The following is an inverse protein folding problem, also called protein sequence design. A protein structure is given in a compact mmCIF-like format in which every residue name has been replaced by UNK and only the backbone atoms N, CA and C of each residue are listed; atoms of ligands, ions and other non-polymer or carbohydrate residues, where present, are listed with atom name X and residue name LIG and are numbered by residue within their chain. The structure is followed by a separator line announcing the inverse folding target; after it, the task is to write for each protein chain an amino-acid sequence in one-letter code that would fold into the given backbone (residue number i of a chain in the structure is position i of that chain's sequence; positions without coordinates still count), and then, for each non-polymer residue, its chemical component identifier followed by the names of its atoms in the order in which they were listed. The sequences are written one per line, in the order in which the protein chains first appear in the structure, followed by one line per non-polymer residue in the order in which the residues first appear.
data_IF_506916984653
#
_entry.id   IF_506916984653
#
_cell.length_a   1.000
_cell.length_b   1.000
_cell.length_c   1.000
_cell.angle_alpha   90.00
_cell.angle_beta   90.00
_cell.angle_gamma   90.00
#
_symmetry.space_group_name_H-M   'P 1'
#
loop_
_entity.id
_entity.type
_entity.pdbx_description
1 polymer ?
#
# COMPACT_ATOMS: atom_id res chain seq x y z
N UNK A 1 15.37 -24.09 -9.27
CA UNK A 1 15.45 -23.78 -7.85
C UNK A 1 14.04 -22.79 -7.33
N UNK A 2 13.47 -23.90 -6.36
CA UNK A 2 12.22 -23.19 -5.34
C UNK A 2 12.61 -22.05 -5.20
N UNK A 3 11.78 -21.09 -5.48
CA UNK A 3 11.77 -19.61 -5.11
C UNK A 3 11.40 -19.97 -3.15
N UNK A 4 11.86 -19.28 -2.59
CA UNK A 4 11.59 -19.15 -1.15
C UNK A 4 11.73 -17.83 -0.59
N UNK A 5 10.66 -17.55 -0.33
CA UNK A 5 9.95 -16.32 -0.03
C UNK A 5 11.09 -15.85 1.54
N UNK A 6 11.26 -14.40 1.10
CA UNK A 6 12.10 -13.93 2.48
C UNK A 6 11.39 -14.03 3.46
N UNK A 7 10.01 -14.20 4.31
CA UNK A 7 8.99 -13.99 4.81
C UNK A 7 7.89 -15.40 4.74
N UNK A 8 7.02 -15.55 5.53
CA UNK A 8 5.20 -16.28 5.73
C UNK A 8 4.72 -15.07 5.63
N UNK A 9 3.75 -15.37 4.56
CA UNK A 9 2.46 -14.00 4.10
C UNK A 9 1.27 -15.03 3.92
N UNK A 10 0.72 -14.71 4.73
CA UNK A 10 -0.94 -15.02 4.69
C UNK A 10 -2.12 -13.94 4.45
N UNK A 11 -3.03 -14.28 3.77
CA UNK A 11 -4.24 -13.23 4.19
C UNK A 11 -5.21 -13.14 5.63
N UNK A 12 -5.48 -12.11 6.10
CA UNK A 12 -5.79 -12.30 7.32
C UNK A 12 -7.13 -12.88 7.74
N UNK A 13 -6.51 -13.66 8.37
CA UNK A 13 -7.68 -14.62 9.38
C UNK A 13 -8.86 -14.40 10.54
N UNK A 14 -8.32 -13.52 10.85
CA UNK A 14 -8.67 -13.40 12.55
C UNK A 14 -9.07 -11.69 11.94
N UNK A 15 -10.02 -11.29 13.20
CA UNK A 15 -11.18 -10.20 12.92
C UNK A 15 -9.79 -9.00 13.36
N UNK A 16 -9.86 -7.72 12.90
CA UNK A 16 -8.94 -6.72 13.41
C UNK A 16 -9.23 -6.01 14.74
N UNK A 17 -10.27 -6.54 15.55
CA UNK A 17 -10.31 -6.17 16.93
C UNK A 17 -9.23 -6.99 17.80
N UNK A 18 -9.57 -8.74 17.29
CA UNK A 18 -8.62 -9.28 17.68
C UNK A 18 -7.63 -9.41 17.64
N UNK A 19 -6.68 -9.20 16.36
CA UNK A 19 -5.25 -8.18 16.27
C UNK A 19 -4.74 -7.29 17.17
N UNK A 20 -6.09 -6.47 16.95
CA UNK A 20 -5.45 -4.93 17.61
C UNK A 20 -4.92 -5.29 19.35
N UNK A 21 -5.96 -5.95 20.12
CA UNK A 21 -6.42 -6.14 21.57
C UNK A 21 -5.28 -7.01 22.15
N UNK A 22 -4.21 -7.34 21.02
CA UNK A 22 -2.95 -8.01 21.52
C UNK A 22 -1.55 -6.71 20.97
N UNK A 23 -1.48 -6.07 20.18
CA UNK A 23 -0.62 -5.36 19.75
C UNK A 23 0.12 -4.72 21.03
N UNK A 24 1.45 -5.02 20.19
CA UNK A 24 2.49 -4.22 21.03
C UNK A 24 2.68 -2.82 20.41
N UNK A 25 2.35 -2.48 19.04
CA UNK A 25 2.80 -1.27 18.00
C UNK A 25 1.82 -1.35 16.68
N UNK A 26 0.86 -0.16 17.24
CA UNK A 26 -0.55 0.24 16.43
C UNK A 26 0.12 1.09 16.08
N UNK A 27 0.08 1.64 14.07
CA UNK A 27 0.29 2.65 13.24
C UNK A 27 -0.92 3.00 12.66
N UNK A 28 -1.57 4.50 11.79
CA UNK A 28 -2.10 4.52 10.98
C UNK A 28 -1.93 5.83 10.88
N UNK A 29 -2.88 6.48 10.19
CA UNK A 29 -3.15 8.32 9.77
C UNK A 29 -3.68 8.60 10.23
N UNK A 30 -3.87 10.07 10.40
CA UNK A 30 -5.05 10.95 10.41
C UNK A 30 -5.59 11.84 9.11
N UNK A 31 -6.34 11.78 8.66
CA UNK A 31 -6.62 12.26 7.51
C UNK A 31 -7.69 13.05 7.42
N UNK A 32 -8.52 13.53 6.28
CA UNK A 32 -9.73 13.82 6.03
C UNK A 32 -10.60 12.66 5.86
N UNK A 33 -10.33 11.52 5.78
CA UNK A 33 -11.24 10.76 5.55
C UNK A 33 -11.99 9.71 6.89
N UNK A 34 -13.06 9.98 6.90
CA UNK A 34 -13.70 9.33 8.06
C UNK A 34 -13.32 7.81 8.81
N UNK A 35 -13.00 7.50 7.52
CA UNK A 35 -12.01 6.35 7.83
C UNK A 35 -10.88 5.96 8.49
N UNK A 36 -9.90 7.17 8.57
CA UNK A 36 -8.54 7.33 9.00
C UNK A 36 -8.44 7.43 10.10
N UNK A 37 -9.78 7.00 10.92
CA UNK A 37 -9.65 6.99 12.76
C UNK A 37 -10.35 5.65 12.56
N UNK A 38 -11.00 5.03 12.10
CA UNK A 38 -11.78 4.15 11.61
C UNK A 38 -11.03 3.10 13.06
N UNK A 39 -10.28 2.73 13.27
CA UNK A 39 -9.18 1.85 14.20
C UNK A 39 -8.91 2.35 15.34
N UNK A 40 -8.91 3.66 15.78
CA UNK A 40 -8.39 4.49 16.78
C UNK A 40 -9.58 4.30 17.99
N UNK A 41 -10.56 3.71 18.02
CA UNK A 41 -11.40 4.07 19.24
C UNK A 41 -11.78 2.63 19.55
N UNK A 42 -10.69 1.59 18.78
CA UNK A 42 -10.80 0.34 19.30
C UNK A 42 -9.39 0.23 20.64
N UNK A 43 -9.75 -0.47 21.46
CA UNK A 43 -8.57 -0.22 22.40
C UNK A 43 -7.63 -1.25 21.97
N UNK A 44 -6.44 -0.44 21.79
CA UNK A 44 -5.66 -1.32 21.90
C UNK A 44 -5.08 -1.51 23.60
N UNK A 45 -4.17 -3.05 23.34
CA UNK A 45 -3.65 -2.57 25.31
C UNK A 45 -3.71 -1.68 25.57
N UNK A 46 -3.29 -1.30 27.01
CA UNK A 46 -2.92 0.17 27.26
C UNK A 46 -1.40 0.18 27.10
N UNK A 47 -0.72 -1.00 27.30
CA UNK A 47 0.89 -0.66 27.05
C UNK A 47 1.13 -0.73 25.41
N UNK A 48 0.13 -1.08 24.79
CA UNK A 48 0.95 -0.68 23.46
C UNK A 48 1.58 0.59 22.80
N UNK A 49 2.34 0.53 22.03
CA UNK A 49 2.72 1.98 20.91
C UNK A 49 1.23 2.31 19.84
N UNK A 50 0.86 3.70 20.26
CA UNK A 50 -0.49 4.06 19.35
C UNK A 50 0.20 5.17 18.50
N UNK A 51 0.76 4.91 17.68
CA UNK A 51 1.60 6.27 16.54
C UNK A 51 -0.14 6.34 15.15
N UNK A 52 0.20 8.15 15.15
CA UNK A 52 0.11 8.34 13.57
C UNK A 52 0.69 9.57 12.97
N UNK A 53 0.33 9.24 11.48
CA UNK A 53 1.26 10.01 10.77
C UNK A 53 -0.35 11.07 10.58
N UNK A 54 0.50 12.72 11.15
CA UNK A 54 -0.70 13.51 10.76
C UNK A 54 -0.50 14.13 9.36
N UNK A 55 -1.56 14.57 8.44
CA UNK A 55 -1.82 14.89 7.36
C UNK A 55 -2.07 16.39 7.25
N UNK A 56 -1.33 17.26 7.68
CA UNK A 56 -1.20 18.64 7.80
C UNK A 56 -1.60 19.38 7.02
N UNK A 57 -1.37 18.89 5.53
CA UNK A 57 -2.05 19.84 4.48
C UNK A 57 -3.47 19.52 4.09
N UNK A 58 -4.07 18.98 5.07
CA UNK A 58 -5.75 18.38 5.27
C UNK A 58 -6.23 19.29 5.84
N UNK A 59 -5.96 20.37 6.54
CA UNK A 59 -6.79 20.65 7.96
C UNK A 59 -7.56 21.46 7.92
N UNK A 60 -8.38 21.80 6.79
CA UNK A 60 -9.91 22.51 6.27
C UNK A 60 -10.58 21.13 5.94
N UNK A 61 -10.40 20.11 5.46
CA UNK A 61 -10.73 19.15 4.52
C UNK A 61 -11.93 17.89 5.41
N UNK A 62 -13.15 17.61 4.92
CA UNK A 62 -13.63 16.68 5.40
C UNK A 62 -13.64 16.74 7.13
N UNK A 63 -13.38 14.95 7.46
CA UNK A 63 -13.80 14.56 8.66
C UNK A 63 -12.03 14.59 9.54
N UNK A 64 -11.27 15.89 8.94
CA UNK A 64 -10.29 15.92 9.45
C UNK A 64 -9.61 16.72 10.93
N UNK A 65 -10.67 17.25 11.22
CA UNK A 65 -10.86 17.90 12.65
C UNK A 65 -11.44 16.85 13.99
N UNK A 66 -12.15 16.27 13.27
CA UNK A 66 -12.68 15.63 14.23
C UNK A 66 -11.77 14.20 14.60
N UNK A 67 -11.22 13.40 13.13
CA UNK A 67 -10.37 12.85 12.99
C UNK A 67 -8.74 13.00 14.14
N UNK A 68 -8.47 14.53 14.23
CA UNK A 68 -7.29 14.63 14.90
C UNK A 68 -8.17 14.99 16.60
N UNK A 69 -9.17 15.32 16.70
CA UNK A 69 -9.96 15.41 18.28
C UNK A 69 -9.98 14.08 18.67
N UNK A 70 -9.74 13.03 18.09
CA UNK A 70 -10.22 11.48 18.79
C UNK A 70 -8.90 11.14 18.85
N UNK A 71 -7.74 11.59 18.00
CA UNK A 71 -6.27 11.46 18.67
C UNK A 71 -5.53 11.38 19.96
N UNK A 72 -5.67 13.36 19.68
CA UNK A 72 -5.46 13.55 20.94
C UNK A 72 -6.16 13.15 21.98
N UNK A 73 -7.75 13.09 22.19
CA UNK A 73 -8.34 12.36 22.88
C UNK A 73 -7.89 10.92 23.87
N UNK A 74 -7.36 10.28 22.76
CA UNK A 74 -7.03 9.13 22.94
C UNK A 74 -5.24 9.07 23.18
N UNK A 75 -4.66 10.03 23.52
CA UNK A 75 -3.47 10.61 23.99
C UNK A 75 -2.30 9.66 23.03
N UNK A 76 -2.92 9.49 21.76
CA UNK A 76 -1.24 8.47 20.82
C UNK A 76 -0.31 9.73 20.36
N UNK A 77 0.61 8.83 20.11
CA UNK A 77 1.70 9.69 19.42
C UNK A 77 1.85 9.83 18.35
N UNK A 78 2.30 11.26 17.37
CA UNK A 78 1.87 11.98 16.49
C UNK A 78 3.69 11.23 15.65
N UNK A 79 3.72 10.57 14.92
CA UNK A 79 4.98 10.24 14.16
C UNK A 79 5.29 11.39 13.17
N UNK A 80 6.79 11.89 12.89
CA UNK A 80 6.60 12.45 12.18
C UNK A 80 7.10 12.35 10.56
N UNK A 81 6.36 12.69 9.61
CA UNK A 81 6.76 12.27 7.80
C UNK A 81 7.52 12.21 7.46
N UNK A 82 8.80 13.71 7.86
CA UNK A 82 10.02 12.87 6.86
C UNK A 82 10.62 12.04 7.76
N UNK A 83 11.82 11.29 7.07
CA UNK A 83 12.35 10.20 6.73
C UNK A 83 13.06 9.52 8.29
N UNK A 84 13.80 10.89 8.89
CA UNK A 84 14.53 11.04 9.76
C UNK A 84 13.55 10.75 11.54
N UNK A 85 12.95 11.73 11.54
CA UNK A 85 11.32 11.51 12.73
C UNK A 85 10.60 10.95 12.90
N UNK A 86 10.16 10.03 11.26
CA UNK A 86 9.70 8.49 11.63
C UNK A 86 10.96 7.72 12.22
N UNK A 87 11.95 7.17 11.40
CA UNK A 87 12.81 6.86 12.28
C UNK A 87 12.56 6.63 13.78
N UNK A 88 13.30 7.96 14.00
CA UNK A 88 13.00 8.40 15.62
C UNK A 88 12.50 7.78 16.12
N UNK A 89 10.78 8.19 15.89
CA UNK A 89 9.48 7.53 16.47
C UNK A 89 9.43 6.39 16.77
N UNK A 90 9.65 5.35 15.75
CA UNK A 90 9.69 4.12 15.29
C UNK A 90 10.55 3.36 16.19
N UNK A 91 12.03 3.85 16.26
CA UNK A 91 12.97 3.40 17.05
C UNK A 91 12.51 3.46 19.06
N UNK A 92 12.30 4.38 19.06
CA UNK A 92 11.60 4.15 20.10
C UNK A 92 10.65 3.39 20.55
N UNK A 93 9.69 3.23 19.78
CA UNK A 93 8.32 2.70 19.73
C UNK A 93 8.87 1.33 19.98
N UNK A 94 9.78 0.42 19.13
CA UNK A 94 10.41 -0.64 18.98
C UNK A 94 11.13 -1.72 20.48
N UNK A 95 12.22 -0.03 20.44
CA UNK A 95 12.60 -0.68 21.91
C UNK A 95 12.76 -0.73 23.25
N UNK A 96 11.20 -0.13 23.12
CA UNK A 96 10.53 0.08 24.34
C UNK A 96 9.66 -0.85 24.66
N UNK A 97 9.62 -2.09 23.69
CA UNK A 97 8.63 -3.31 23.47
C UNK A 97 9.56 -4.66 23.59
N UNK A 98 8.35 -5.17 24.46
CA UNK A 98 9.29 -6.49 24.83
C UNK A 98 9.01 -7.74 23.06
N UNK A 99 10.19 -8.57 23.33
CA UNK A 99 9.74 -9.88 22.30
C UNK A 99 9.35 -10.41 22.50
N UNK A 100 8.38 -11.30 21.66
CA UNK A 100 8.24 -11.52 20.36
C UNK A 100 7.01 -9.77 19.95
N UNK A 101 7.08 -9.17 19.34
CA UNK A 101 6.33 -8.13 18.96
C UNK A 101 5.12 -8.47 17.99
N UNK A 102 4.19 -7.96 18.49
CA UNK A 102 2.60 -7.54 17.41
C UNK A 102 2.74 -6.10 16.96
N UNK A 103 3.22 -6.27 15.56
CA UNK A 103 2.79 -4.64 14.97
C UNK A 103 1.90 -4.63 13.90
N UNK A 104 0.97 -3.41 14.20
CA UNK A 104 -0.10 -3.88 13.36
C UNK A 104 -0.24 -2.27 12.52
N UNK A 105 -0.68 -2.04 11.31
CA UNK A 105 -0.18 -0.99 10.54
C UNK A 105 -1.60 -1.20 10.02
N UNK A 106 -2.32 0.41 9.87
CA UNK A 106 -3.68 0.75 8.76
C UNK A 106 -2.76 1.72 7.85
N UNK A 107 -3.25 0.81 6.66
CA UNK A 107 -2.82 1.11 5.50
C UNK A 107 -4.17 2.23 4.63
N UNK A 108 -5.43 2.04 5.65
CA UNK A 108 -6.76 2.73 4.48
C UNK A 108 -6.64 3.84 4.01
N UNK A 109 -5.52 5.02 4.45
CA UNK A 109 -5.11 6.37 4.11
C UNK A 109 -4.24 6.50 3.56
N UNK A 110 -3.43 5.60 3.83
CA UNK A 110 -1.95 6.17 3.57
C UNK A 110 -1.36 6.30 2.39
N UNK A 111 -1.24 7.21 1.82
CA UNK A 111 -0.47 7.55 0.17
C UNK A 111 0.65 6.36 0.00
N UNK A 112 1.11 6.30 -0.92
CA UNK A 112 1.61 5.16 -1.65
C UNK A 112 3.85 5.86 -1.45
N UNK A 113 3.67 7.23 -0.94
CA UNK A 113 5.16 7.57 -0.52
C UNK A 113 5.49 6.88 0.42
N UNK A 114 4.40 7.46 1.61
CA UNK A 114 4.28 7.03 2.66
C UNK A 114 4.15 5.94 3.38
N UNK A 115 3.79 4.69 2.81
CA UNK A 115 3.46 3.49 2.94
C UNK A 115 4.92 2.57 2.61
N UNK A 116 5.91 3.34 1.35
CA UNK A 116 6.89 2.81 0.92
C UNK A 116 8.24 3.05 2.29
N UNK A 117 8.11 4.19 2.18
CA UNK A 117 8.86 4.76 3.52
C UNK A 117 9.02 4.31 4.80
N UNK A 118 7.60 3.87 5.43
CA UNK A 118 7.03 3.46 6.58
C UNK A 118 7.71 1.87 6.45
N UNK A 119 7.12 0.81 5.98
CA UNK A 119 7.27 0.27 6.19
C UNK A 119 8.86 -0.58 5.54
N UNK A 120 9.84 0.02 4.46
CA UNK A 120 11.36 0.14 4.14
C UNK A 120 12.05 0.55 5.65
N UNK A 121 11.48 1.20 6.68
CA UNK A 121 11.98 1.67 7.92
C UNK A 121 11.23 0.71 8.78
N UNK A 122 9.90 -0.10 8.94
CA UNK A 122 9.77 -1.10 9.89
C UNK A 122 10.51 -2.51 9.29
N UNK A 123 10.66 -2.99 8.38
CA UNK A 123 11.41 -3.83 8.33
C UNK A 123 12.80 -4.18 8.32
N UNK A 124 13.57 -2.96 8.78
CA UNK A 124 14.68 -2.44 9.17
C UNK A 124 14.78 -2.65 10.44
N UNK A 125 13.73 -2.52 11.43
CA UNK A 125 13.23 -2.99 12.73
C UNK A 125 13.35 -4.05 13.40
N UNK A 126 12.26 -4.87 12.17
CA UNK A 126 11.46 -6.32 12.62
C UNK A 126 12.31 -7.00 13.37
N UNK A 127 12.31 -8.16 14.35
CA UNK A 127 13.12 -9.34 14.73
C UNK A 127 12.31 -10.41 13.40
N UNK A 128 13.04 -11.39 13.33
CA UNK A 128 12.35 -12.62 12.75
C UNK A 128 11.03 -13.65 13.77
N UNK A 129 11.26 -13.28 15.15
CA UNK A 129 10.00 -13.81 15.75
C UNK A 129 8.88 -12.83 16.02
N UNK A 130 8.84 -11.66 15.19
CA UNK A 130 7.93 -10.74 15.23
C UNK A 130 6.73 -10.76 14.61
N UNK A 131 5.40 -10.27 14.57
CA UNK A 131 4.71 -10.39 13.74
C UNK A 131 4.18 -9.15 13.19
N UNK A 132 4.07 -8.49 11.64
CA UNK A 132 3.35 -7.93 11.21
C UNK A 132 1.83 -8.05 10.79
N UNK A 133 0.40 -7.63 11.44
CA UNK A 133 -0.33 -6.81 11.09
C UNK A 133 -0.44 -5.99 9.82
N UNK A 134 -0.95 -6.12 8.33
CA UNK A 134 -1.07 -4.60 8.00
C UNK A 134 -2.55 -4.99 7.88
N UNK A 135 -3.49 -4.06 8.02
CA UNK A 135 -4.59 -3.97 7.77
C UNK A 135 -5.42 -2.95 6.91
N UNK A 136 -6.58 -3.18 6.25
CA UNK A 136 -6.90 -2.13 5.33
C UNK A 136 -8.75 -2.22 5.33
N UNK A 137 -8.96 -1.10 4.98
CA UNK A 137 -10.63 -1.25 5.27
C UNK A 137 -11.29 -0.52 4.06
N UNK A 138 -11.79 -0.49 2.88
CA UNK A 138 -12.02 -0.43 2.19
C UNK A 138 -13.40 1.04 2.37
N UNK A 139 -13.94 1.84 1.75
CA UNK A 139 -14.55 3.04 2.04
C UNK A 139 -15.87 2.36 1.46
N UNK A 140 -16.79 2.18 2.57
CA UNK A 140 -18.58 1.96 1.12
C UNK A 140 -18.22 2.61 -0.15
N UNK A 141 -19.25 2.49 -1.07
CA UNK A 141 -19.06 2.47 -2.33
C UNK A 141 -19.97 3.96 -3.07
N UNK A 142 -19.15 4.96 -3.55
CA UNK A 142 -19.46 5.71 -3.73
C UNK A 142 -19.17 5.77 -5.40
N UNK A 143 -20.22 6.66 -6.43
CA UNK A 143 -19.96 6.23 -7.79
C UNK A 143 -18.60 7.56 -8.16
N UNK A 144 -17.78 6.66 -8.90
CA UNK A 144 -16.83 7.64 -9.17
C UNK A 144 -17.27 8.59 -10.09
N UNK A 145 -15.97 9.70 -10.15
CA UNK A 145 -16.10 10.85 -10.90
C UNK A 145 -15.26 10.69 -12.22
N UNK A 146 -16.01 10.35 -13.08
CA UNK A 146 -15.36 10.26 -14.47
C UNK A 146 -15.03 11.84 -15.18
N UNK A 147 -14.22 12.05 -14.27
CA UNK A 147 -13.03 13.88 -15.17
C UNK A 147 -11.98 13.05 -15.16
N UNK A 148 -11.65 13.28 -15.89
CA UNK A 148 -9.83 13.35 -16.32
C UNK A 148 -9.20 14.00 -15.81
N UNK A 149 -8.47 13.52 -14.55
CA UNK A 149 -7.27 14.44 -13.40
C UNK A 149 -6.23 15.01 -14.16
N UNK A 150 -5.80 15.87 -13.76
CA UNK A 150 -4.71 16.62 -13.92
C UNK A 150 -3.35 15.53 -13.24
N UNK A 151 -2.73 15.06 -13.83
CA UNK A 151 -1.41 14.69 -13.83
C UNK A 151 -0.75 15.69 -12.74
N UNK A 152 0.04 14.95 -11.66
CA UNK A 152 0.80 16.11 -10.63
C UNK A 152 2.36 14.80 -10.61
N UNK A 153 2.20 14.01 -10.78
CA UNK A 153 3.87 13.13 -10.22
C UNK A 153 3.64 11.81 -11.18
N UNK A 154 4.24 11.33 -11.38
CA UNK A 154 4.48 9.82 -11.89
C UNK A 154 5.68 9.51 -11.73
N UNK A 155 6.22 8.56 -11.40
CA UNK A 155 7.59 8.32 -11.05
C UNK A 155 7.98 7.57 -9.69
N UNK A 156 9.01 7.19 -8.85
CA UNK A 156 9.04 6.24 -7.91
C UNK A 156 8.55 7.13 -7.08
N UNK A 157 7.34 5.41 -5.95
CA UNK A 157 6.98 6.32 -4.79
C UNK A 157 8.23 6.83 -3.55
N UNK A 158 9.38 5.77 -3.22
CA UNK A 158 10.63 6.50 -3.02
C UNK A 158 11.65 6.52 -3.81
N UNK A 159 13.12 6.48 -3.50
CA UNK A 159 14.35 6.74 -4.41
C UNK A 159 14.89 5.01 -4.81
N UNK A 160 14.45 4.75 -3.18
CA UNK A 160 15.25 2.56 -3.20
C UNK A 160 14.47 2.14 -3.97
N UNK A 161 13.67 1.83 -4.83
CA UNK A 161 12.55 1.92 -5.52
C UNK A 161 12.04 1.64 -6.82
N UNK A 162 13.50 2.75 -7.19
CA UNK A 162 13.23 3.31 -8.65
C UNK A 162 13.60 1.78 -9.52
N UNK A 163 14.09 1.13 -9.85
CA UNK A 163 13.99 0.21 -10.19
C UNK A 163 15.17 0.16 -12.03
N UNK A 164 14.39 -0.39 -12.97
CA UNK A 164 14.99 -0.25 -13.67
C UNK A 164 14.18 -0.14 -14.94
N UNK A 165 13.07 0.95 -14.88
CA UNK A 165 11.95 1.55 -15.69
C UNK A 165 12.66 2.54 -16.78
N UNK A 166 14.03 3.33 -16.34
CA UNK A 166 14.88 4.01 -17.01
C UNK A 166 15.71 3.35 -18.10
N UNK A 167 16.06 1.93 -18.02
CA UNK A 167 16.83 1.29 -18.83
C UNK A 167 15.94 1.25 -20.09
N UNK A 168 16.59 2.02 -21.54
CA UNK A 168 15.69 1.91 -22.21
C UNK A 168 16.33 0.46 -23.55
N UNK A 169 17.36 0.07 -22.99
CA UNK A 169 17.98 -0.86 -23.61
C UNK A 169 17.00 -2.15 -23.09
N UNK A 170 16.00 -2.67 -22.65
CA UNK A 170 14.95 -3.35 -22.06
C UNK A 170 13.44 -3.03 -22.16
N UNK A 171 12.91 -4.27 -22.99
CA UNK A 171 11.60 -3.73 -22.65
C UNK A 171 10.87 -3.52 -21.62
N UNK A 172 9.58 -3.14 -21.54
CA UNK A 172 8.62 -2.26 -19.85
C UNK A 172 7.94 -3.76 -19.76
N UNK A 173 7.66 -4.54 -18.85
CA UNK A 173 6.89 -5.03 -18.40
C UNK A 173 6.00 -4.25 -17.55
N UNK A 174 4.49 -4.00 -17.50
CA UNK A 174 3.73 -3.17 -16.46
C UNK A 174 2.75 -4.00 -15.76
N UNK A 175 2.85 -4.12 -14.42
CA UNK A 175 2.00 -4.80 -13.74
C UNK A 175 1.12 -3.91 -12.77
N UNK A 176 -0.07 -3.61 -13.30
CA UNK A 176 -0.70 -2.20 -12.56
C UNK A 176 -2.75 -2.87 -12.21
N UNK A 177 -2.49 -2.07 -10.62
CA UNK A 177 -4.07 -2.84 -10.11
C UNK A 177 -4.55 -1.59 -10.81
N UNK A 178 -6.16 -1.63 -11.17
CA UNK A 178 -7.16 -0.52 -11.84
C UNK A 178 -7.87 -0.11 -10.42
N UNK A 179 -8.07 0.99 -10.84
CA UNK A 179 -9.46 1.94 -9.79
C UNK A 179 -10.25 2.47 -10.59
N UNK A 180 -10.59 3.80 -9.61
CA UNK A 180 -11.50 4.50 -9.79
C UNK A 180 -11.00 5.94 -11.06
N UNK A 181 -9.75 6.17 -10.84
CA UNK A 181 -8.71 7.18 -11.31
C UNK A 181 -9.18 7.19 -13.31
N UNK A 182 -10.28 8.07 -13.61
CA UNK A 182 -10.70 7.76 -14.57
C UNK A 182 -9.21 7.65 -15.60
N UNK A 183 -9.48 7.52 -17.02
CA UNK A 183 -8.04 7.32 -18.14
C UNK A 183 -6.49 7.51 -17.18
N UNK A 184 -6.45 7.05 -16.14
CA UNK A 184 -5.30 7.00 -15.15
C UNK A 184 -4.10 6.00 -15.81
N UNK A 185 -5.51 4.89 -16.05
CA UNK A 185 -4.57 3.78 -16.64
C UNK A 185 -3.97 3.76 -18.22
N UNK A 186 -4.70 4.28 -19.23
CA UNK A 186 -4.44 4.76 -20.14
C UNK A 186 -3.01 5.99 -19.84
N UNK A 187 -2.51 6.74 -19.36
CA UNK A 187 -1.68 7.52 -19.45
C UNK A 187 -0.52 6.78 -19.22
N UNK A 188 -0.75 5.76 -18.04
CA UNK A 188 0.40 4.79 -17.85
C UNK A 188 0.75 4.30 -19.19
N UNK A 189 0.04 3.75 -19.44
CA UNK A 189 0.48 2.72 -20.58
C UNK A 189 0.97 3.53 -21.76
N UNK A 190 0.55 4.66 -21.96
CA UNK A 190 0.95 5.87 -23.34
C UNK A 190 2.15 6.27 -22.52
N UNK A 191 2.51 5.90 -21.25
CA UNK A 191 3.94 6.89 -20.76
C UNK A 191 4.87 5.49 -21.11
N UNK A 192 4.56 4.84 -20.69
CA UNK A 192 5.59 3.25 -20.46
C UNK A 192 5.40 2.60 -21.43
N UNK A 193 4.85 2.33 -22.56
CA UNK A 193 4.99 1.85 -23.80
C UNK A 193 5.21 0.31 -23.48
N UNK A 194 4.30 -0.41 -22.50
CA UNK A 194 5.23 -1.47 -21.73
C UNK A 194 4.41 -2.36 -23.23
N UNK A 195 5.54 -3.79 -23.57
CA UNK A 195 5.50 -4.31 -24.24
C UNK A 195 4.63 -6.22 -23.84
N UNK A 196 4.24 -5.96 -22.66
CA UNK A 196 3.12 -6.59 -22.15
C UNK A 196 2.92 -6.17 -20.83
N UNK A 197 1.50 -6.22 -20.79
CA UNK A 197 0.88 -6.18 -19.47
C UNK A 197 -0.23 -6.60 -19.07
N UNK A 198 -0.21 -6.51 -17.22
CA UNK A 198 -0.80 -7.69 -16.40
C UNK A 198 -1.76 -6.63 -15.32
N UNK A 199 -2.95 -6.71 -15.73
CA UNK A 199 -4.03 -5.70 -15.48
C UNK A 199 -4.95 -6.02 -14.38
N UNK A 200 -4.71 -6.08 -12.93
CA UNK A 200 -5.56 -6.37 -11.66
C UNK A 200 -6.84 -5.46 -11.20
N UNK A 201 -7.81 -5.97 -11.85
CA UNK A 201 -9.20 -5.79 -11.38
C UNK A 201 -9.51 -6.22 -9.87
N UNK A 202 -9.56 -5.13 -8.96
CA UNK A 202 -10.08 -5.46 -7.66
C UNK A 202 -11.65 -5.91 -7.21
N UNK A 203 -11.65 -7.34 -6.83
CA UNK A 203 -12.58 -7.65 -6.16
C UNK A 203 -12.83 -7.83 -4.59
N UNK A 204 -14.37 -7.13 -4.24
CA UNK A 204 -14.14 -7.08 -2.68
C UNK A 204 -15.44 -7.68 -2.16
N UNK A 205 -16.01 -6.94 -1.00
CA UNK A 205 -17.10 -7.49 -0.41
C UNK A 205 -19.03 -6.95 -1.39
N UNK A 206 -18.37 -5.77 -1.78
CA UNK A 206 -19.31 -5.07 -2.78
C UNK A 206 -19.19 -4.97 -3.95
N UNK A 207 -20.09 -5.68 -4.59
CA UNK A 207 -20.28 -6.00 -6.30
C UNK A 207 -20.55 -4.48 -7.03
N UNK A 208 -20.91 -3.43 -6.46
CA UNK A 208 -20.72 -2.65 -7.04
C UNK A 208 -19.74 -2.03 -7.64
N UNK A 209 -18.32 -2.11 -7.03
CA UNK A 209 -17.12 -1.59 -7.14
C UNK A 209 -16.86 -1.79 -8.87
N UNK A 210 -17.03 -3.41 -9.21
CA UNK A 210 -16.14 -4.03 -10.23
C UNK A 210 -16.80 -3.39 -11.18
N UNK A 211 -17.87 -3.04 -11.66
CA UNK A 211 -18.81 -2.44 -12.93
C UNK A 211 -17.98 -0.87 -12.95
N UNK A 212 -18.17 -0.28 -11.96
CA UNK A 212 -16.95 1.31 -11.95
C UNK A 212 -16.28 1.47 -11.69
N UNK A 213 -15.09 0.35 -11.32
CA UNK A 213 -13.96 0.16 -12.23
C UNK A 213 -13.39 0.03 -13.60
N UNK A 214 -14.26 -1.36 -14.23
CA UNK A 214 -14.22 -1.50 -15.55
C UNK A 214 -14.24 0.08 -16.67
N UNK A 215 -15.50 0.47 -15.74
CA UNK A 215 -16.20 1.90 -16.62
C UNK A 215 -15.17 2.98 -16.92
N UNK A 216 -14.17 3.18 -15.51
CA UNK A 216 -13.15 3.54 -15.70
C UNK A 216 -12.09 3.75 -16.29
N UNK A 217 -11.93 2.42 -16.71
CA UNK A 217 -11.17 1.92 -17.15
C UNK A 217 -11.07 1.47 -18.68
N UNK A 218 -12.55 1.01 -18.98
CA UNK A 218 -12.76 0.00 -20.60
C UNK A 218 -13.14 0.90 -21.37
N UNK A 219 -13.79 2.46 -21.04
CA UNK A 219 -14.06 3.06 -22.36
C UNK A 219 -12.77 3.70 -23.13
N UNK A 220 -11.61 3.01 -22.93
CA UNK A 220 -10.77 3.17 -24.16
C UNK A 220 -10.50 2.12 -24.59
N UNK A 221 -9.94 2.41 -26.07
CA UNK A 221 -9.16 1.51 -26.78
C UNK A 221 -7.54 1.86 -26.44
N UNK A 222 -7.19 0.64 -25.43
CA UNK A 222 -6.03 0.55 -25.44
C UNK A 222 -5.03 0.29 -26.53
N UNK A 223 -5.20 -0.02 -27.81
CA UNK A 223 -4.67 -0.34 -29.06
C UNK A 223 -3.42 -1.70 -28.63
N UNK A 224 -3.26 -1.96 -27.45
CA UNK A 224 -2.10 -2.54 -27.09
C UNK A 224 -2.77 -4.63 -27.16
N UNK A 225 -1.34 -4.99 -27.48
CA UNK A 225 -0.68 -6.17 -27.81
C UNK A 225 -0.95 -6.64 -26.51
N UNK A 226 -0.94 -8.27 -26.45
CA UNK A 226 -0.60 -8.59 -24.65
C UNK A 226 -0.65 -8.19 -23.39
N UNK A 227 -2.41 -7.84 -23.71
CA UNK A 227 -3.02 -7.47 -21.97
C UNK A 227 -2.94 -8.50 -21.70
N UNK A 228 -2.98 -8.66 -20.09
CA UNK A 228 -3.37 -10.12 -19.27
C UNK A 228 -4.76 -9.26 -18.01
N UNK A 229 -5.26 -9.94 -18.32
CA UNK A 229 -6.46 -9.47 -17.06
C UNK A 229 -6.62 -10.46 -15.99
N UNK A 230 -6.68 -10.45 -14.89
CA UNK A 230 -6.65 -10.56 -13.14
C UNK A 230 -7.45 -9.82 -12.27
N UNK A 231 -7.85 -11.13 -12.09
CA UNK A 231 -8.84 -10.70 -10.78
C UNK A 231 -7.79 -10.46 -9.36
N UNK A 232 -8.07 -9.66 -9.02
CA UNK A 232 -7.36 -9.33 -7.26
C UNK A 232 -8.07 -9.37 -6.43
N UNK A 233 -8.38 -10.69 -5.40
CA UNK A 233 -9.43 -10.38 -4.45
C UNK A 233 -9.15 -10.15 -3.21
N UNK A 234 -9.41 -8.88 -2.80
CA UNK A 234 -9.55 -8.25 -0.97
C UNK A 234 -8.78 -9.48 0.00
N UNK A 235 -10.07 -10.90 -0.25
CA UNK A 235 -9.85 -11.57 1.03
C UNK A 235 -8.39 -12.58 0.73
N UNK A 236 -8.31 -12.57 -0.27
CA UNK A 236 -6.97 -13.28 -0.57
C UNK A 236 -5.93 -12.61 -1.68
N UNK A 237 -5.24 -11.80 -0.54
CA UNK A 237 -4.06 -10.64 -1.15
C UNK A 237 -2.72 -11.98 -1.18
N UNK A 238 -2.90 -12.83 -0.40
CA UNK A 238 -1.64 -13.80 -0.20
C UNK A 238 -0.98 -14.34 -1.81
N UNK A 239 -2.99 -14.34 -2.37
CA UNK A 239 -3.07 -15.34 -3.81
C UNK A 239 -2.20 -14.63 -4.99
N UNK A 240 -2.58 -12.37 -4.53
CA UNK A 240 -1.89 -12.18 -5.73
C UNK A 240 -0.06 -11.77 -5.38
N UNK A 241 0.17 -11.75 -4.11
CA UNK A 241 1.84 -11.77 -3.93
C UNK A 241 2.46 -13.12 -4.56
N UNK A 242 1.71 -14.31 -4.77
CA UNK A 242 2.32 -15.24 -5.32
C UNK A 242 2.56 -15.12 -6.69
N UNK A 243 1.30 -14.37 -7.09
CA UNK A 243 0.92 -14.55 -8.84
C UNK A 243 2.13 -13.31 -9.43
N UNK A 244 2.04 -12.27 -8.65
CA UNK A 244 3.16 -10.95 -8.95
C UNK A 244 4.56 -11.42 -8.58
N UNK A 245 4.79 -12.22 -7.97
CA UNK A 245 5.92 -12.50 -7.33
C UNK A 245 6.75 -13.94 -8.70
N UNK A 246 6.19 -14.46 -9.20
CA UNK A 246 5.96 -15.44 -10.40
C UNK A 246 6.18 -14.70 -12.05
N UNK A 247 5.49 -13.62 -11.68
CA UNK A 247 5.77 -12.90 -12.95
C UNK A 247 7.08 -12.15 -12.91
N UNK A 248 7.70 -11.18 -12.25
CA UNK A 248 8.77 -10.82 -11.34
C UNK A 248 9.85 -11.46 -11.78
N UNK A 249 9.89 -12.67 -11.28
CA UNK A 249 10.96 -13.73 -11.67
C UNK A 249 11.55 -14.20 -12.46
N UNK A 250 10.33 -14.15 -13.30
CA UNK A 250 9.82 -14.80 -14.58
C UNK A 250 10.89 -13.96 -15.57
N UNK A 251 10.67 -12.55 -15.46
CA UNK A 251 10.71 -11.67 -16.77
C UNK A 251 11.91 -10.56 -16.04
N UNK A 252 12.53 -10.35 -14.98
CA UNK A 252 13.14 -9.22 -14.43
C UNK A 252 14.53 -9.32 -15.08
N UNK A 253 14.68 -10.44 -15.12
CA UNK A 253 16.58 -11.03 -16.07
C UNK A 253 16.11 -10.24 -17.68
N UNK A 254 15.25 -9.58 -18.07
CA UNK A 254 14.70 -10.04 -19.43
C UNK A 254 14.28 -8.40 -19.74
N UNK A 255 13.37 -7.99 -18.99
CA UNK A 255 13.00 -6.96 -18.98
C UNK A 255 12.60 -5.77 -17.90
N UNK A 256 12.49 -4.69 -18.30
CA UNK A 256 12.35 -3.66 -17.01
C UNK A 256 10.75 -3.83 -16.23
N UNK A 257 10.57 -4.08 -14.99
CA UNK A 257 10.06 -4.25 -14.58
C UNK A 257 8.93 -3.34 -13.38
N UNK A 258 7.67 -2.64 -14.34
CA UNK A 258 7.16 -1.67 -13.59
C UNK A 258 5.37 -2.22 -12.57
N UNK A 259 5.85 -1.61 -11.38
CA UNK A 259 4.13 -1.96 -10.42
C UNK A 259 3.88 -0.22 -10.33
N UNK A 260 2.85 -0.17 -11.07
CA UNK A 260 1.81 0.98 -10.44
C UNK A 260 0.39 0.51 -9.99
N UNK A 261 0.57 0.23 -8.74
CA UNK A 261 -0.38 -0.18 -7.87
C UNK A 261 -1.85 1.37 -7.52
N UNK A 262 -2.71 1.22 -8.81
CA UNK A 262 -3.84 1.85 -8.55
C UNK A 262 -5.02 0.94 -7.46
N UNK A 263 -5.93 1.47 -6.89
CA UNK A 263 -7.24 0.67 -6.57
C UNK A 263 -6.75 1.02 -5.13
N UNK A 264 -7.14 -0.50 -4.54
CA UNK A 264 -7.44 -0.60 -3.20
C UNK A 264 -5.67 -0.67 -2.43
N UNK A 265 -5.35 0.06 -1.70
CA UNK A 265 -4.08 0.32 -0.78
C UNK A 265 -3.27 -1.49 -0.27
N UNK A 266 -4.41 -2.15 -0.19
CA UNK A 266 -3.80 -3.64 0.15
C UNK A 266 -3.12 -4.03 -1.13
N UNK A 267 -3.56 -3.78 -2.42
CA UNK A 267 -2.86 -4.08 -3.84
C UNK A 267 -1.09 -3.75 -3.81
N UNK A 268 -1.47 -1.84 -3.12
CA UNK A 268 -0.15 -0.97 -3.39
C UNK A 268 0.64 -1.62 -2.00
N UNK A 269 0.38 -2.25 -1.23
CA UNK A 269 1.21 -3.33 -0.26
C UNK A 269 1.66 -4.34 -0.51
N UNK A 270 1.06 -4.81 -1.39
CA UNK A 270 1.46 -6.28 -2.39
C UNK A 270 2.64 -5.93 -2.99
N UNK A 271 2.25 -5.20 -3.81
CA UNK A 271 2.89 -4.29 -5.37
C UNK A 271 4.40 -4.19 -4.25
N UNK A 272 4.27 -3.18 -3.43
CA UNK A 272 5.54 -2.82 -2.29
C UNK A 272 6.47 -3.85 -2.09
N UNK A 273 5.99 -5.05 -1.79
CA UNK A 273 6.54 -6.21 -1.39
C UNK A 273 7.27 -6.99 -1.77
N UNK A 274 6.77 -6.83 -3.11
CA UNK A 274 7.20 -7.78 -4.15
C UNK A 274 8.69 -6.48 -4.68
N UNK A 275 8.43 -5.28 -4.84
CA UNK A 275 9.91 -4.10 -5.13
C UNK A 275 11.05 -4.43 -4.02
N UNK A 276 10.30 -4.67 -2.89
CA UNK A 276 11.57 -4.48 -2.09
C UNK A 276 12.33 -5.69 -2.35
N UNK A 277 11.17 -7.14 -2.19
CA UNK A 277 12.48 -8.25 -2.36
C UNK A 277 13.17 -8.17 -3.59
N UNK A 278 12.93 -7.95 -4.44
CA UNK A 278 13.60 -7.16 -5.86
C UNK A 278 14.10 -5.70 -5.93
N UNK A 279 14.42 -5.18 -4.87
CA UNK A 279 15.29 -3.73 -5.04
C UNK A 279 16.34 -3.76 -6.32
N UNK A 280 16.26 -2.37 -6.37
CA UNK A 280 17.01 -2.66 -7.95
C UNK A 280 16.83 -3.33 -9.75
N UNK A 281 16.17 -3.86 -9.51
CA UNK A 281 15.61 -4.87 -10.80
C UNK A 281 14.07 -4.29 -10.73
N UNK A 282 12.92 -3.72 -10.00
CA UNK A 282 11.45 -4.02 -9.77
C UNK A 282 11.19 -2.45 -9.55
N UNK A 283 10.32 -1.76 -10.40
CA UNK A 283 10.09 -0.49 -10.06
C UNK A 283 9.35 0.02 -9.19
N UNK A 284 8.51 0.48 -8.00
CA UNK A 284 7.39 0.43 -7.56
C UNK A 284 6.95 2.18 -7.99
N UNK A 285 6.13 2.53 -8.87
CA UNK A 285 5.93 3.90 -9.35
C UNK A 285 4.58 4.59 -8.59
N UNK A 286 4.63 5.62 -8.10
CA UNK A 286 3.27 6.13 -7.64
C UNK A 286 2.76 6.96 -9.07
N UNK A 287 1.75 7.18 -8.89
CA UNK A 287 1.22 8.13 -9.86
C UNK A 287 0.18 9.04 -8.87
N UNK A 288 0.66 10.34 -9.08
CA UNK A 288 -0.67 11.49 -8.24
C UNK A 288 -1.12 12.57 -9.10
N UNK A 289 -2.68 12.78 -8.69
CA UNK A 289 -3.28 13.83 -9.56
C UNK A 289 -3.68 14.88 -8.74
N UNK A 290 -3.28 16.31 -9.25
CA UNK A 290 -4.04 17.18 -8.49
C UNK A 290 -5.58 16.98 -8.32
N UNK A 291 -6.36 16.32 -7.35
CA UNK A 291 -7.51 16.43 -7.00
C UNK A 291 -7.71 18.13 -6.53
N UNK A 292 -8.75 18.77 -7.08
CA UNK A 292 -9.31 19.57 -6.22
C UNK A 292 -9.77 18.58 -5.24
N UNK A 293 -9.51 18.79 -4.06
CA UNK A 293 -9.79 17.79 -2.77
C UNK A 293 -11.21 17.71 -2.58
N UNK A 294 -12.57 17.50 -3.15
CA UNK A 294 -13.81 17.73 -2.80
C UNK A 294 -13.62 16.97 -1.61
N UNK A 295 -14.23 17.46 -0.41
CA UNK A 295 -14.34 16.71 0.54
C UNK A 295 -15.50 15.66 0.26
N UNK A 296 -14.76 14.87 0.22
CA UNK A 296 -15.95 13.29 0.61
C UNK A 296 -15.70 12.39 1.18
N UNK A 297 -16.69 12.70 1.93
CA UNK A 297 -16.62 11.94 3.63
C UNK A 297 -16.86 10.09 3.24
N UNK A 298 -15.73 10.09 3.20
CA UNK A 298 -15.27 8.73 2.92
C UNK A 298 -15.33 7.82 3.79
N UNK A 299 -16.60 7.35 3.79
CA UNK A 299 -16.85 6.04 5.67
C UNK A 299 -15.86 4.61 5.32
N UNK A 300 -15.51 4.17 6.50
CA UNK A 300 -15.56 2.75 6.49
C UNK A 300 -16.57 1.83 5.92
N UNK A 301 -16.69 1.00 4.95
CA UNK A 301 -17.08 -0.03 5.11
C UNK A 301 -17.83 -0.82 6.00
N UNK A 302 -17.19 -1.06 7.07
CA UNK A 302 -17.35 -2.09 7.92
C UNK A 302 -16.76 -3.38 7.71
N UNK A 303 -16.00 -3.71 6.13
CA UNK A 303 -15.11 -5.04 6.46
C UNK A 303 -13.60 -4.43 6.54
N UNK A 304 -12.97 -5.14 7.01
CA UNK A 304 -11.75 -5.28 7.20
C UNK A 304 -10.78 -6.16 6.03
N UNK A 305 -9.99 -6.00 5.16
CA UNK A 305 -9.45 -7.37 4.97
C UNK A 305 -7.55 -6.87 5.37
N UNK A 306 -6.85 -7.90 5.21
CA UNK A 306 -5.35 -7.16 5.61
C UNK A 306 -4.44 -8.78 5.13
N UNK A 307 -3.11 -8.66 5.50
CA UNK A 307 -2.26 -9.50 5.50
C UNK A 307 -1.49 -9.56 7.04
N UNK A 308 -1.08 -11.09 6.83
CA UNK A 308 0.35 -11.26 7.92
C UNK A 308 1.00 -11.82 7.85
N UNK A 309 2.13 -11.27 8.12
CA UNK A 309 3.85 -11.45 7.73
C UNK A 309 4.52 -11.75 8.79
N UNK A 310 5.17 -12.94 8.43
CA UNK A 310 6.14 -13.59 9.67
C UNK A 310 7.63 -14.01 9.18
N UNK A 311 8.27 -13.66 10.28
CA UNK A 311 9.70 -14.46 9.99
C UNK A 311 10.84 -13.57 8.52
N UNK A 312 10.40 -12.41 9.70
CA UNK A 312 10.69 -11.65 8.68
C UNK A 312 12.36 -11.09 9.23
N UNK A 313 13.44 -11.57 8.44
CA UNK A 313 14.71 -11.76 8.82
C UNK A 313 15.92 -10.11 8.20
N UNK A 314 15.82 -9.03 9.34
CA UNK A 314 16.80 -7.58 9.04
C UNK A 314 17.49 -8.01 8.27
N UNK A 315 18.53 -8.90 8.33
CA UNK A 315 19.91 -8.73 7.90
C UNK A 315 19.44 -9.02 6.30
N UNK A 316 18.65 -10.02 5.75
CA UNK A 316 18.61 -9.78 3.94
C UNK A 316 17.85 -8.45 3.92
N UNK A 317 17.04 -7.59 3.94
CA UNK A 317 15.98 -6.41 3.78
C UNK A 317 17.50 -5.18 3.51
N UNK A 318 18.08 -5.26 4.80
CA UNK A 318 19.98 -4.37 4.70
C UNK A 318 20.20 -4.03 3.45
N UNK A 319 21.05 -5.33 3.07
CA UNK A 319 21.79 -5.66 1.90
C UNK A 319 20.75 -5.49 0.82
N UNK A 320 19.51 -5.76 0.64
CA UNK A 320 19.30 -5.24 -0.87
C UNK A 320 18.98 -3.86 -1.02
N UNK A 321 18.89 -2.72 0.07
CA UNK A 321 18.81 -1.74 -0.10
C UNK A 321 19.99 -0.81 -0.04
N UNK A 322 21.15 -1.63 -0.19
CA UNK A 322 22.42 -1.19 0.22
C UNK A 322 23.55 -1.11 -1.40
N UNK A 323 22.82 -1.89 -2.01
CA UNK A 323 23.22 -2.36 -3.07
C UNK A 323 22.50 -2.18 -4.56
N UNK A 324 21.39 -1.27 -3.90
CA UNK A 324 20.56 -0.78 -5.65
C UNK A 324 21.08 1.26 -5.47
#
# INVERSE_FOLDING_TARGET
MSYQSRFSLTSLSESAAAVLSRCSIFIYTVGYEQRSSYFSDILCNESAFCGAFIYEDSTDLGEFKDNLQKFKNNGHTSIGTNIEAMRKSLLIAFENRALPRTIVVDISCMDRSLLASLFLTIFEMMNVDDILHVLYTPNEFSEPDFTFPTLNYFGPAVPELNGRVGDFSRECCLIMGLGYEYGASLNVLERLEPAVSYLYLPAGHDDRFLPSVKQANFDFDFGIRNLHFNDFYLANADEAYRDISSIVLALKHSMAIALVPFGPKLFSFICLLVAMENAGDVSFLRYSVNNDRQSSTLKASGTTYGVTLSGIERSRWTRALTNG
#
